data_IF_271562519920
#
_entry.id   IF_271562519920
#
_cell.length_a   1.000
_cell.length_b   1.000
_cell.length_c   1.000
_cell.angle_alpha   90.00
_cell.angle_beta   90.00
_cell.angle_gamma   90.00
#
_symmetry.space_group_name_H-M   'P 1'
#
loop_
_entity.id
_entity.type
_entity.pdbx_description
1 polymer ?
#
# COMPACT_ATOMS: atom_id res chain seq x y z
N UNK A 1 -25.83 -10.85 -21.18
CA UNK A 1 -24.35 -10.72 -21.63
C UNK A 1 -23.61 -8.84 -21.75
N UNK A 2 -22.92 -8.98 -20.56
CA UNK A 2 -21.76 -7.51 -20.53
C UNK A 2 -21.06 -7.56 -22.11
N UNK A 3 -21.44 -6.36 -22.14
CA UNK A 3 -20.01 -6.21 -23.50
C UNK A 3 -18.81 -5.11 -23.06
N UNK A 4 -17.81 -5.01 -23.56
CA UNK A 4 -16.74 -4.90 -23.52
C UNK A 4 -16.56 -3.11 -23.37
N UNK A 5 -17.49 -2.42 -23.78
CA UNK A 5 -17.62 -1.08 -23.89
C UNK A 5 -18.69 -1.21 -22.63
N UNK A 6 -19.17 -1.79 -21.74
CA UNK A 6 -19.94 -1.82 -20.48
C UNK A 6 -19.13 -2.08 -19.26
N UNK A 7 -17.46 -2.59 -19.61
CA UNK A 7 -16.59 -2.76 -18.77
C UNK A 7 -16.73 -1.74 -17.55
N UNK A 8 -16.81 -2.09 -16.12
CA UNK A 8 -16.64 -1.10 -15.30
C UNK A 8 -15.11 -0.83 -14.93
N UNK A 9 -14.49 -0.73 -16.02
CA UNK A 9 -13.12 -0.11 -15.30
C UNK A 9 -13.13 1.66 -15.17
N UNK A 10 -12.07 2.21 -14.76
CA UNK A 10 -12.37 3.36 -14.71
C UNK A 10 -13.20 4.27 -13.77
N UNK A 11 -14.08 3.38 -12.98
CA UNK A 11 -14.80 4.01 -11.84
C UNK A 11 -14.08 4.58 -10.41
N UNK A 12 -13.18 2.87 -9.78
CA UNK A 12 -12.47 3.34 -8.61
C UNK A 12 -10.46 2.90 -9.02
N UNK A 13 -9.96 3.50 -8.85
CA UNK A 13 -8.33 3.58 -9.22
C UNK A 13 -8.00 2.44 -7.77
N UNK A 14 -7.67 2.06 -8.22
CA UNK A 14 -7.04 0.24 -7.45
C UNK A 14 -5.01 0.45 -7.87
N UNK A 15 -4.44 0.56 -7.30
CA UNK A 15 -3.20 0.19 -7.53
C UNK A 15 -2.35 -0.04 -6.45
N UNK A 16 -1.00 -1.27 -6.42
CA UNK A 16 0.02 -1.25 -5.67
C UNK A 16 0.97 0.06 -5.79
N UNK A 17 1.42 0.62 -4.89
CA UNK A 17 2.78 1.86 -5.04
C UNK A 17 4.35 1.16 -4.21
N UNK A 18 4.72 0.75 -5.30
CA UNK A 18 6.33 0.16 -4.42
C UNK A 18 7.39 0.71 -4.34
N UNK A 19 8.22 0.98 -3.57
CA UNK A 19 9.56 1.89 -3.70
C UNK A 19 10.35 1.97 -2.24
N UNK A 20 11.14 1.57 -2.76
CA UNK A 20 12.28 1.33 -1.51
C UNK A 20 12.16 2.95 -0.20
N UNK A 21 12.34 2.29 0.64
CA UNK A 21 12.60 2.96 1.98
C UNK A 21 12.81 4.83 1.32
N UNK A 22 11.82 5.40 2.39
CA UNK A 22 12.44 6.77 1.85
C UNK A 22 12.32 7.53 0.19
N UNK A 23 11.65 6.60 -0.80
CA UNK A 23 11.55 7.20 -1.77
C UNK A 23 10.24 7.92 -2.45
N UNK A 24 9.57 8.26 -0.74
CA UNK A 24 8.61 9.32 -0.98
C UNK A 24 7.19 9.24 -1.06
N UNK A 25 6.68 7.92 -0.94
CA UNK A 25 5.56 7.37 -1.18
C UNK A 25 4.41 8.22 -0.32
N UNK A 26 4.56 8.17 0.70
CA UNK A 26 3.49 8.22 1.87
C UNK A 26 3.54 9.94 1.73
N UNK A 27 4.59 10.96 1.33
CA UNK A 27 4.46 12.50 1.06
C UNK A 27 3.28 12.58 -0.18
N UNK A 28 3.79 11.80 -1.12
CA UNK A 28 3.18 11.87 -2.93
C UNK A 28 1.91 11.71 -2.60
N UNK A 29 1.17 11.07 -1.58
CA UNK A 29 -0.08 11.36 -1.45
C UNK A 29 -0.68 13.01 -1.34
N UNK A 30 -0.09 13.92 -0.70
CA UNK A 30 -0.21 15.45 -0.85
C UNK A 30 -1.21 15.91 -1.81
N UNK A 31 -0.18 15.80 -3.44
CA UNK A 31 -1.47 15.47 -4.65
C UNK A 31 -2.61 15.47 -4.57
N UNK A 32 -2.74 13.91 -4.38
CA UNK A 32 -4.46 14.08 -4.28
C UNK A 32 -5.56 15.10 -2.92
N UNK A 33 -5.15 15.20 -2.08
CA UNK A 33 -5.75 16.06 -1.92
C UNK A 33 -6.87 17.06 -1.74
N UNK A 34 -6.20 17.75 -2.83
CA UNK A 34 -7.51 18.71 -3.87
C UNK A 34 -8.26 18.29 -4.30
N UNK A 35 -8.36 16.79 -4.37
CA UNK A 35 -9.58 16.28 -5.19
C UNK A 35 -9.91 15.05 -4.76
N UNK A 36 -9.64 14.53 -3.09
CA UNK A 36 -10.20 13.16 -2.65
C UNK A 36 -9.63 13.50 -1.45
N UNK A 37 -11.03 12.60 -0.48
CA UNK A 37 -10.60 12.56 1.22
C UNK A 37 -9.78 10.93 1.05
N UNK A 38 -8.54 11.45 2.24
CA UNK A 38 -7.95 10.11 2.79
C UNK A 38 -8.20 9.48 3.75
N UNK A 39 -8.31 8.18 3.93
CA UNK A 39 -8.14 7.38 5.23
C UNK A 39 -7.47 6.39 5.19
N UNK A 40 -6.29 6.71 5.80
CA UNK A 40 -5.21 6.02 6.13
C UNK A 40 -4.82 4.98 7.21
N UNK A 41 -4.32 3.39 6.95
CA UNK A 41 -4.49 2.77 7.88
C UNK A 41 -3.11 2.89 8.18
N UNK A 42 -2.41 3.76 8.96
CA UNK A 42 -0.42 4.17 8.95
C UNK A 42 0.06 2.65 10.24
N UNK A 43 0.60 1.85 9.33
CA UNK A 43 0.91 0.98 10.10
C UNK A 43 2.91 1.51 10.67
N UNK A 44 3.54 2.46 9.25
CA UNK A 44 4.44 2.43 9.47
C UNK A 44 5.06 3.74 10.56
N UNK A 45 3.44 4.21 10.87
CA UNK A 45 4.00 5.80 11.90
C UNK A 45 4.42 6.92 10.99
N UNK A 46 4.66 7.02 9.91
CA UNK A 46 5.32 7.36 8.81
C UNK A 46 4.82 9.06 8.22
N UNK A 47 3.77 8.97 8.64
CA UNK A 47 2.98 10.81 7.95
C UNK A 47 3.13 11.65 8.33
N UNK A 48 4.68 11.85 9.08
CA UNK A 48 5.41 13.26 8.65
C UNK A 48 5.42 13.78 7.76
N UNK A 49 5.92 13.10 6.73
CA UNK A 49 6.32 14.01 5.43
C UNK A 49 4.88 14.08 5.10
N UNK A 50 3.45 13.37 5.01
CA UNK A 50 2.47 14.17 4.04
C UNK A 50 1.75 15.12 4.91
N UNK A 51 2.24 15.38 6.21
CA UNK A 51 1.93 16.54 6.80
C UNK A 51 2.49 17.18 6.68
N UNK A 52 3.89 17.79 6.34
CA UNK A 52 4.39 18.48 6.27
C UNK A 52 4.01 19.15 5.21
N UNK A 53 4.08 18.09 3.92
CA UNK A 53 3.50 18.37 2.76
C UNK A 53 2.00 19.16 2.73
N UNK A 54 1.38 18.43 3.05
CA UNK A 54 -0.43 19.04 3.39
C UNK A 54 -0.55 20.41 4.04
N UNK A 55 0.70 20.82 5.12
CA UNK A 55 0.33 21.95 5.64
C UNK A 55 0.85 23.12 4.64
N UNK A 56 1.69 22.93 3.39
CA UNK A 56 3.15 23.74 2.95
C UNK A 56 1.58 23.88 1.66
N UNK A 57 1.18 22.76 1.11
CA UNK A 57 0.58 23.04 -0.17
C UNK A 57 -0.61 23.44 -0.42
N UNK A 58 -1.53 22.47 0.62
CA UNK A 58 -3.26 22.36 0.89
C UNK A 58 -3.45 22.80 2.30
N UNK A 59 -3.38 23.78 2.99
CA UNK A 59 -3.44 23.78 4.25
C UNK A 59 -5.32 23.73 4.89
N UNK A 60 -6.17 24.28 4.08
CA UNK A 60 -7.32 23.97 4.41
C UNK A 60 -7.83 22.49 3.87
N UNK A 61 -7.45 21.55 3.77
CA UNK A 61 -7.24 20.39 3.45
C UNK A 61 -6.95 19.26 4.28
N UNK A 62 -6.37 20.01 5.36
CA UNK A 62 -6.05 18.46 6.80
C UNK A 62 -7.08 18.05 7.06
N UNK A 63 -8.29 18.68 7.65
CA UNK A 63 -9.19 17.76 8.01
C UNK A 63 -9.68 16.40 6.88
N UNK A 64 -9.74 16.33 5.72
CA UNK A 64 -9.99 15.52 4.62
C UNK A 64 -9.22 14.43 4.77
N UNK A 65 -7.98 14.21 5.63
CA UNK A 65 -7.11 13.06 6.17
C UNK A 65 -7.64 12.95 7.05
N UNK A 66 -7.95 11.06 7.65
CA UNK A 66 -8.17 10.88 8.35
C UNK A 66 -7.27 9.61 8.82
N UNK A 67 -7.13 9.01 9.67
CA UNK A 67 -5.77 8.08 9.76
C UNK A 67 -5.97 7.60 11.27
N UNK A 68 -5.44 6.07 11.23
CA UNK A 68 -5.17 5.40 12.24
C UNK A 68 -3.81 5.01 12.38
N UNK A 69 -3.08 4.70 13.51
CA UNK A 69 -1.79 4.63 13.67
C UNK A 69 -1.70 3.42 14.40
N UNK A 70 -1.28 2.22 13.74
CA UNK A 70 -1.33 0.85 13.98
C UNK A 70 -0.55 0.13 14.67
N UNK A 71 0.05 -0.15 15.66
CA UNK A 71 1.36 -0.54 16.07
C UNK A 71 1.44 -1.43 17.61
N UNK A 72 1.63 -2.60 17.29
CA UNK A 72 1.67 -3.46 18.10
C UNK A 72 2.85 -3.12 19.16
N UNK A 73 2.63 -2.80 20.60
CA UNK A 73 3.29 -2.14 21.75
C UNK A 73 4.88 -3.68 22.11
N UNK A 74 6.02 -3.07 22.37
CA UNK A 74 6.59 -4.04 22.58
C UNK A 74 7.48 -3.14 23.66
N UNK A 75 7.72 -4.52 24.53
CA UNK A 75 8.45 -3.73 26.01
C UNK A 75 10.02 -4.70 26.17
N UNK A 76 10.47 -4.28 26.35
CA UNK A 76 12.07 -4.87 26.83
C UNK A 76 12.06 -5.81 27.93
N UNK A 77 12.65 -7.12 27.49
CA UNK A 77 12.84 -7.80 28.77
C UNK A 77 14.03 -8.35 28.21
N UNK A 78 14.86 -9.42 29.66
CA UNK A 78 15.79 -9.93 29.50
C UNK A 78 16.28 -10.41 28.48
N UNK A 79 15.37 -11.42 27.68
CA UNK A 79 15.33 -12.39 26.61
C UNK A 79 15.20 -11.61 25.45
N UNK A 80 15.36 -10.12 25.08
CA UNK A 80 14.87 -9.45 24.62
C UNK A 80 14.14 -9.15 24.13
N UNK A 81 13.28 -7.97 23.09
CA UNK A 81 11.99 -7.22 23.22
C UNK A 81 10.96 -8.38 22.47
N UNK A 82 9.51 -8.11 23.33
CA UNK A 82 8.76 -8.67 23.07
C UNK A 82 7.30 -7.92 23.06
N UNK A 83 6.72 -8.23 22.17
CA UNK A 83 4.95 -7.56 22.08
C UNK A 83 4.68 -7.80 23.69
N UNK A 84 3.91 -6.53 24.34
CA UNK A 84 3.30 -6.25 25.42
C UNK A 84 1.78 -6.71 25.19
N UNK A 85 1.59 -8.20 25.89
CA UNK A 85 0.00 -8.36 25.13
C UNK A 85 -0.24 -9.09 24.64
N UNK A 86 -1.70 -9.63 24.10
CA UNK A 86 -1.97 -9.50 22.69
C UNK A 86 -1.48 -8.89 21.55
N UNK A 87 -1.21 -9.48 19.86
CA UNK A 87 -1.02 -8.50 18.95
C UNK A 87 -2.31 -7.84 19.05
N UNK A 88 -2.67 -7.16 18.81
CA UNK A 88 -4.10 -5.89 18.04
C UNK A 88 -3.60 -5.35 16.65
N UNK A 89 -2.82 -4.77 16.37
CA UNK A 89 -2.60 -4.14 15.42
C UNK A 89 -3.06 -4.54 13.95
N UNK A 90 -3.22 -6.22 13.89
CA UNK A 90 -3.67 -6.64 12.69
C UNK A 90 -4.96 -6.57 12.40
N UNK A 91 -5.72 -7.21 14.02
CA UNK A 91 -7.03 -7.04 13.99
C UNK A 91 -7.37 -5.87 13.58
N UNK A 92 -6.90 -4.58 14.51
CA UNK A 92 -7.31 -3.11 14.33
C UNK A 92 -7.48 -2.84 13.04
N UNK A 93 -6.56 -3.38 12.22
CA UNK A 93 -6.43 -2.89 10.49
C UNK A 93 -7.51 -3.29 10.32
N UNK A 94 -7.59 -4.87 10.41
CA UNK A 94 -8.95 -5.92 9.64
C UNK A 94 -10.44 -4.85 9.89
N UNK A 95 -10.42 -4.39 11.76
CA UNK A 95 -11.64 -4.14 12.01
C UNK A 95 -12.02 -2.45 11.41
N UNK A 96 -11.15 -1.76 10.78
CA UNK A 96 -11.31 -0.28 10.13
C UNK A 96 -11.41 -0.70 8.92
N UNK A 97 -11.03 -2.23 8.13
CA UNK A 97 -11.92 -2.51 6.64
C UNK A 97 -13.38 -2.96 6.66
N UNK A 98 -13.58 -3.53 7.87
CA UNK A 98 -14.89 -3.33 7.95
C UNK A 98 -15.51 -2.30 7.93
N UNK A 99 -15.32 -1.90 9.16
CA UNK A 99 -16.20 -0.56 9.84
C UNK A 99 -15.04 0.46 10.74
N UNK A 100 -14.92 1.75 9.51
CA UNK A 100 -13.88 2.25 10.05
C UNK A 100 -14.53 3.64 11.44
N UNK A 101 -14.23 4.27 11.80
CA UNK A 101 -13.90 4.72 13.09
C UNK A 101 -15.27 5.85 13.56
N UNK A 102 -15.61 6.28 12.37
CA UNK A 102 -17.07 7.06 12.47
C UNK A 102 -18.36 6.26 12.11
N UNK A 103 -18.24 4.94 12.14
CA UNK A 103 -19.23 3.68 11.85
C UNK A 103 -19.29 3.20 10.03
N UNK A 104 -19.05 4.18 9.17
CA UNK A 104 -18.62 4.37 7.44
C UNK A 104 -17.59 2.85 7.51
N UNK A 105 -18.68 2.23 6.40
CA UNK A 105 -17.90 1.07 5.69
C UNK A 105 -17.19 1.30 4.67
N UNK A 106 -15.65 1.07 4.55
CA UNK A 106 -14.79 1.48 3.57
C UNK A 106 -15.22 0.49 2.30
N UNK A 107 -16.04 -0.45 2.26
CA UNK A 107 -16.50 -0.60 0.84
C UNK A 107 -17.55 -0.10 0.29
N UNK A 108 -18.24 0.93 0.73
CA UNK A 108 -19.37 1.86 0.58
C UNK A 108 -19.11 3.13 -0.02
N UNK A 109 -17.71 3.98 0.46
CA UNK A 109 -17.25 5.35 0.43
C UNK A 109 -16.85 5.95 -1.27
N UNK A 110 -17.60 5.29 -2.38
CA UNK A 110 -17.25 5.64 -3.57
C UNK A 110 -16.77 6.15 -3.96
N UNK A 111 -16.29 6.90 -4.78
CA UNK A 111 -15.20 7.61 -5.74
C UNK A 111 -14.33 8.50 -5.35
N UNK A 112 -14.91 9.25 -4.52
CA UNK A 112 -14.04 10.70 -3.82
C UNK A 112 -13.17 10.23 -2.39
N UNK A 113 -13.19 9.32 -2.05
CA UNK A 113 -12.44 8.86 -0.98
C UNK A 113 -11.98 7.53 -1.43
N UNK A 114 -10.26 7.77 -0.56
CA UNK A 114 -9.54 6.62 -0.95
C UNK A 114 -8.78 5.92 0.18
N UNK A 115 -8.61 4.65 0.21
CA UNK A 115 -8.58 4.12 1.43
C UNK A 115 -7.03 3.64 1.17
N UNK A 116 -5.77 4.24 1.83
CA UNK A 116 -4.43 3.73 1.98
C UNK A 116 -3.97 2.70 2.84
N UNK A 117 -3.17 1.99 2.36
CA UNK A 117 -2.91 0.94 3.17
C UNK A 117 -1.32 1.28 3.41
N UNK A 118 -0.46 2.12 4.44
CA UNK A 118 0.54 2.48 4.78
C UNK A 118 1.31 1.75 5.90
N UNK A 119 2.01 1.01 5.25
CA UNK A 119 2.16 -0.15 4.80
C UNK A 119 1.55 -1.25 4.52
N UNK A 120 1.66 -2.15 3.33
CA UNK A 120 1.67 -3.83 3.50
C UNK A 120 2.92 -4.34 3.88
N UNK A 121 3.99 -3.74 3.96
CA UNK A 121 5.05 -4.37 4.77
C UNK A 121 5.10 -4.76 6.31
N UNK A 122 4.50 -3.51 6.66
CA UNK A 122 4.33 -3.88 8.50
C UNK A 122 2.62 -4.24 8.45
N UNK A 123 1.69 -3.68 7.46
CA UNK A 123 0.59 -4.79 7.95
C UNK A 123 1.01 -6.49 7.69
N UNK A 124 2.23 -6.89 6.81
CA UNK A 124 2.39 -8.49 6.76
C UNK A 124 2.75 -8.91 8.22
N UNK A 125 4.01 -7.99 8.54
CA UNK A 125 4.78 -7.76 10.04
C UNK A 125 3.68 -7.73 11.01
N UNK A 126 2.41 -7.17 11.73
CA UNK A 126 1.46 -7.36 12.15
C UNK A 126 0.58 -8.61 12.02
N UNK A 127 0.43 -9.04 10.96
CA UNK A 127 -0.06 -10.63 10.62
C UNK A 127 0.38 -11.86 10.81
N UNK A 128 1.68 -11.60 10.67
CA UNK A 128 2.62 -12.77 11.29
C UNK A 128 2.57 -12.69 12.85
N UNK A 129 2.45 -11.35 13.92
CA UNK A 129 2.59 -11.73 15.11
C UNK A 129 1.22 -12.09 15.91
N UNK A 130 -0.11 -11.75 15.11
CA UNK A 130 -1.61 -12.51 15.19
C UNK A 130 -1.18 -13.94 14.68
N UNK A 131 -0.62 -14.23 13.54
CA UNK A 131 -0.07 -16.41 13.38
C UNK A 131 0.28 -16.59 14.80
N UNK A 132 0.91 -16.26 15.24
CA UNK A 132 2.11 -16.44 16.45
C UNK A 132 1.02 -16.45 17.57
N UNK A 133 0.15 -15.74 17.60
CA UNK A 133 -0.31 -15.60 18.75
C UNK A 133 -1.80 -16.50 18.55
N UNK A 134 -2.43 -17.04 16.95
CA UNK A 134 -2.98 -17.51 17.12
C UNK A 134 -2.97 -19.34 17.38
N UNK A 135 -1.43 -19.44 17.18
CA UNK A 135 -1.25 -20.95 17.14
C UNK A 135 0.14 -21.16 17.84
N UNK A 136 0.57 -20.38 18.91
CA UNK A 136 1.68 -20.37 20.08
C UNK A 136 2.65 -21.30 20.05
N UNK A 137 2.23 -22.36 20.34
CA UNK A 137 2.43 -23.84 20.66
C UNK A 137 3.22 -24.83 19.35
N UNK A 138 2.94 -24.05 18.32
CA UNK A 138 3.88 -24.84 17.35
C UNK A 138 5.52 -24.49 17.26
N UNK A 139 5.98 -25.70 16.83
CA UNK A 139 7.17 -25.83 16.36
C UNK A 139 7.49 -25.48 15.54
N UNK A 140 6.98 -25.04 14.36
CA UNK A 140 7.38 -25.21 12.79
C UNK A 140 6.80 -23.57 12.16
N UNK A 141 7.85 -22.61 12.36
CA UNK A 141 7.53 -21.16 12.12
C UNK A 141 6.78 -20.90 10.55
N UNK A 142 7.15 -21.98 9.84
CA UNK A 142 6.63 -22.38 8.65
C UNK A 142 4.95 -22.24 8.71
N UNK A 143 4.23 -22.39 10.08
CA UNK A 143 2.87 -22.76 10.16
C UNK A 143 2.01 -20.84 10.27
N UNK A 144 3.42 -20.42 11.12
CA UNK A 144 3.19 -18.66 11.08
C UNK A 144 2.91 -17.97 9.94
N UNK A 145 4.24 -18.59 9.09
CA UNK A 145 4.46 -17.37 7.86
C UNK A 145 3.15 -18.23 6.89
N UNK A 146 2.84 -18.70 6.71
CA UNK A 146 1.66 -19.54 6.03
C UNK A 146 0.33 -18.91 6.28
N UNK A 147 0.03 -19.06 8.00
CA UNK A 147 -0.76 -18.26 8.60
C UNK A 147 -1.13 -16.32 7.78
N UNK A 148 0.28 -16.27 7.93
CA UNK A 148 0.10 -15.02 8.12
C UNK A 148 0.05 -14.09 6.42
N UNK A 149 -0.07 -14.88 5.85
CA UNK A 149 0.19 -15.22 4.19
C UNK A 149 -0.96 -15.10 3.96
N UNK A 150 -1.45 -16.38 4.23
CA UNK A 150 -3.48 -16.39 3.78
C UNK A 150 -3.84 -15.47 4.24
N UNK A 151 -3.85 -14.45 5.00
CA UNK A 151 -4.66 -13.36 5.81
C UNK A 151 -4.28 -12.13 5.04
N UNK A 152 -3.23 -11.92 5.00
CA UNK A 152 -2.96 -11.10 3.86
C UNK A 152 -3.05 -10.66 2.65
N UNK A 153 -3.19 -12.33 1.91
CA UNK A 153 -3.67 -12.37 0.34
C UNK A 153 -5.53 -12.32 0.29
N UNK A 154 -6.11 -12.69 1.70
CA UNK A 154 -7.38 -12.08 1.74
C UNK A 154 -7.70 -10.62 1.70
N UNK A 155 -7.22 -10.23 2.67
CA UNK A 155 -6.98 -8.65 2.57
C UNK A 155 -6.54 -7.89 1.36
N UNK A 156 -6.00 -8.57 -0.02
CA UNK A 156 -5.94 -7.79 -0.79
C UNK A 156 -6.88 -8.11 -2.05
N UNK A 157 -7.03 -9.36 -1.86
CA UNK A 157 -8.26 -9.65 -2.06
C UNK A 157 -9.91 -9.06 -2.33
N UNK A 158 -9.66 -9.08 -0.91
CA UNK A 158 -11.09 -8.44 -0.92
C UNK A 158 -10.94 -6.77 -0.84
N UNK A 159 -9.85 -5.98 -0.40
CA UNK A 159 -9.85 -4.44 -1.30
C UNK A 159 -10.23 -4.09 -2.70
N UNK A 160 -9.35 -5.24 -3.46
CA UNK A 160 -9.31 -5.17 -4.74
C UNK A 160 -10.28 -5.77 -5.72
N UNK A 161 -11.24 -5.99 -5.00
CA UNK A 161 -12.50 -7.22 -5.65
C UNK A 161 -13.72 -6.04 -6.25
N UNK A 162 -14.67 -6.53 -6.87
CA UNK A 162 -14.98 -5.71 -7.30
C UNK A 162 -16.61 -4.92 -6.42
N UNK A 163 -16.95 -5.99 -5.24
CA UNK A 163 -18.02 -4.95 -3.95
C UNK A 163 -16.67 -4.17 -3.49
N UNK A 164 -16.10 -4.09 -3.36
CA UNK A 164 -15.03 -2.70 -2.74
C UNK A 164 -15.17 -1.32 -3.33
N UNK A 165 -16.18 -0.75 -3.57
CA UNK A 165 -16.34 0.37 -4.69
C UNK A 165 -15.57 1.82 -3.74
N UNK A 166 -14.73 1.61 -3.94
CA UNK A 166 -13.63 2.45 -2.94
C UNK A 166 -12.61 2.69 -3.96
N UNK A 167 -11.47 4.05 -3.96
CA UNK A 167 -9.85 4.12 -4.25
C UNK A 167 -9.37 3.23 -3.17
N UNK A 168 -8.59 2.41 -3.74
CA UNK A 168 -7.58 1.82 -3.58
C UNK A 168 -5.84 2.53 -3.44
N UNK A 169 -5.47 2.55 -2.65
CA UNK A 169 -3.72 2.69 -2.64
C UNK A 169 -3.01 1.83 -1.64
N UNK A 170 -2.01 0.93 -2.02
CA UNK A 170 -1.52 -0.08 -1.12
C UNK A 170 0.20 0.16 -1.39
N UNK A 171 0.71 1.07 0.00
CA UNK A 171 2.05 1.16 -0.52
C UNK A 171 2.85 -0.05 0.23
N UNK A 172 3.81 -0.46 -0.15
CA UNK A 172 5.00 -1.10 -0.18
C UNK A 172 6.33 -1.10 -0.18
N UNK A 173 7.04 -1.57 0.17
CA UNK A 173 9.18 -1.76 -0.07
C UNK A 173 8.97 -2.61 -1.13
N UNK A 174 10.22 -2.73 -1.61
CA UNK A 174 11.19 -3.76 -2.24
C UNK A 174 11.75 -4.83 -1.64
N UNK A 175 11.17 -5.60 -2.27
CA UNK A 175 12.59 -6.73 -1.55
C UNK A 175 13.46 -7.24 -3.04
N UNK A 176 14.10 -6.68 -3.21
CA UNK A 176 15.26 -7.29 -3.89
C UNK A 176 15.97 -9.25 -3.84
N UNK A 177 15.96 -9.18 -4.92
CA UNK A 177 16.61 -10.83 -4.77
C UNK A 177 17.38 -11.13 -5.91
N UNK A 178 18.58 -11.14 -5.90
CA UNK A 178 19.29 -11.95 -6.33
C UNK A 178 19.36 -13.40 -6.85
N UNK A 179 19.21 -13.71 -8.50
CA UNK A 179 19.17 -14.81 -9.03
C UNK A 179 20.73 -15.39 -8.99
N UNK A 180 20.78 -17.01 -9.17
CA UNK A 180 22.03 -17.46 -9.15
C UNK A 180 22.52 -17.28 -10.74
N UNK A 181 21.68 -16.46 -11.97
CA UNK A 181 22.45 -15.29 -12.41
C UNK A 181 23.16 -14.79 -12.88
N UNK A 182 23.18 -14.12 -11.81
CA UNK A 182 23.51 -12.58 -11.40
C UNK A 182 22.53 -11.66 -11.27
N UNK A 183 21.93 -11.52 -11.56
CA UNK A 183 20.53 -10.77 -12.29
C UNK A 183 19.53 -10.57 -10.69
N UNK A 184 19.40 -9.39 -10.58
CA UNK A 184 18.33 -8.58 -9.70
C UNK A 184 17.11 -8.86 -9.67
N UNK A 185 16.13 -9.38 -9.36
CA UNK A 185 14.61 -9.19 -9.40
C UNK A 185 13.91 -8.33 -8.25
N UNK A 186 13.28 -7.30 -8.55
CA UNK A 186 12.35 -6.77 -7.15
C UNK A 186 11.21 -7.28 -6.92
N UNK A 187 10.65 -7.80 -5.80
CA UNK A 187 9.25 -7.93 -5.47
C UNK A 187 8.99 -6.73 -4.68
N UNK A 188 7.43 -6.73 -4.77
CA UNK A 188 6.38 -6.35 -3.48
C UNK A 188 6.45 -6.94 -2.14
N UNK A 189 7.16 -6.27 -1.67
CA UNK A 189 7.62 -6.37 0.32
C UNK A 189 6.70 -7.22 0.58
N UNK A 190 6.62 -8.38 1.50
CA UNK A 190 5.33 -8.41 2.53
C UNK A 190 6.10 -9.54 3.67
N UNK A 191 5.02 -10.45 4.56
CA UNK A 191 5.44 -11.48 5.25
C UNK A 191 6.15 -12.47 3.97
N UNK A 192 7.57 -12.35 4.94
CA UNK A 192 7.97 -14.05 3.98
C UNK A 192 7.90 -14.06 2.12
N UNK A 193 8.72 -14.66 1.68
CA UNK A 193 9.09 -14.82 -0.01
C UNK A 193 8.28 -15.02 -0.90
N UNK A 194 6.89 -16.00 0.07
CA UNK A 194 6.10 -16.62 -1.07
C UNK A 194 5.05 -15.55 -1.80
N UNK A 195 4.85 -14.75 -0.81
CA UNK A 195 3.84 -13.54 -1.19
C UNK A 195 4.16 -12.70 -1.92
N UNK A 196 5.05 -12.28 -2.80
CA UNK A 196 5.98 -11.25 -3.13
C UNK A 196 5.25 -11.36 -4.28
N UNK A 197 5.86 -12.08 -5.37
CA UNK A 197 5.58 -12.32 -6.23
C UNK A 197 4.15 -12.85 -7.07
N UNK A 198 2.56 -12.75 -5.84
CA UNK A 198 1.73 -12.61 -6.06
C UNK A 198 1.00 -11.76 -5.84
N UNK A 199 1.61 -10.73 -4.96
CA UNK A 199 0.79 -9.46 -5.12
C UNK A 199 0.25 -8.77 -6.03
N UNK A 200 1.40 -8.35 -6.99
CA UNK A 200 0.65 -7.49 -8.20
C UNK A 200 -0.56 -8.26 -9.53
N UNK A 201 -0.76 -9.52 -8.89
CA UNK A 201 -1.70 -10.00 -9.59
C UNK A 201 -3.14 -9.47 -9.41
N UNK A 202 -3.27 -8.89 -8.25
CA UNK A 202 -4.26 -8.60 -7.61
C UNK A 202 -4.77 -7.03 -8.33
N UNK A 203 -3.65 -6.70 -8.70
CA UNK A 203 -3.57 -5.04 -9.45
C UNK A 203 -3.51 -4.95 -10.93
N UNK A 204 -4.21 -4.48 -11.23
CA UNK A 204 -3.90 -4.02 -12.66
C UNK A 204 -3.11 -3.17 -12.86
N UNK A 205 -2.44 -2.17 -11.64
CA UNK A 205 -1.61 -0.68 -12.01
C UNK A 205 -0.67 -0.95 -10.79
N UNK A 206 0.56 -0.66 -11.02
CA UNK A 206 1.37 -0.93 -10.38
C UNK A 206 2.51 0.19 -10.55
N UNK A 207 2.66 0.85 -10.10
CA UNK A 207 3.47 2.50 -9.67
C UNK A 207 4.86 1.90 -9.08
N UNK A 208 5.90 2.38 -9.22
CA UNK A 208 6.99 2.96 -8.39
C UNK A 208 7.58 3.75 -8.23
N UNK A 209 7.52 4.65 -7.20
CA UNK A 209 8.28 5.87 -6.56
C UNK A 209 9.91 5.17 -6.45
N UNK A 210 10.71 6.09 -7.50
CA UNK A 210 11.93 5.65 -7.41
C UNK A 210 12.54 7.46 -7.33
N UNK A 211 13.47 7.46 -6.01
CA UNK A 211 14.66 8.59 -6.11
C UNK A 211 15.94 8.09 -7.32
N UNK A 212 16.52 8.85 -7.69
CA UNK A 212 17.49 9.01 -8.77
C UNK A 212 18.52 10.22 -8.27
N UNK A 213 19.61 10.02 -8.78
CA UNK A 213 20.74 11.06 -8.52
C UNK A 213 21.21 10.76 -7.06
N UNK A 214 22.49 11.89 -6.95
CA UNK A 214 22.91 12.20 -5.38
C UNK A 214 23.32 14.05 -4.85
N UNK A 215 22.68 13.60 -3.26
CA UNK A 215 23.33 14.68 -2.78
C UNK A 215 21.81 15.89 -3.17
N UNK A 216 22.06 16.73 -3.79
CA UNK A 216 21.54 17.76 -3.46
C UNK A 216 20.85 17.46 -5.36
N UNK A 217 21.12 16.75 -6.04
CA UNK A 217 21.13 16.32 -7.40
C UNK A 217 20.09 15.38 -7.29
N UNK A 218 19.33 14.50 -6.01
CA UNK A 218 18.02 13.90 -6.04
C UNK A 218 16.86 14.11 -7.02
N UNK A 219 16.03 13.15 -7.94
CA UNK A 219 15.24 13.74 -8.35
C UNK A 219 14.16 12.39 -8.43
N UNK A 220 13.15 12.52 -7.36
CA UNK A 220 12.07 11.69 -7.11
C UNK A 220 10.84 11.68 -8.25
N UNK A 221 10.62 10.81 -8.47
CA UNK A 221 9.68 10.31 -9.63
C UNK A 221 8.42 9.20 -9.90
N UNK A 222 7.78 9.25 -10.00
CA UNK A 222 7.11 7.73 -10.55
C UNK A 222 7.02 7.35 -11.74
N UNK A 223 7.51 6.01 -11.88
CA UNK A 223 7.67 5.27 -13.04
C UNK A 223 6.43 4.18 -12.91
N UNK A 224 5.60 4.20 -14.19
CA UNK A 224 4.38 3.17 -15.14
C UNK A 224 4.80 2.28 -15.84
N UNK A 225 5.94 2.55 -16.48
CA UNK A 225 6.20 1.16 -17.60
C UNK A 225 7.32 0.40 -16.68
N UNK A 226 7.64 -0.64 -17.10
CA UNK A 226 8.39 -1.77 -16.98
C UNK A 226 9.62 -0.97 -16.49
N UNK A 227 10.89 -1.27 -15.72
CA UNK A 227 12.09 -1.84 -15.37
C UNK A 227 13.05 -2.77 -15.60
N UNK A 228 14.38 -2.42 -15.29
CA UNK A 228 14.91 -3.55 -15.24
C UNK A 228 14.94 -4.70 -13.96
N UNK A 229 14.40 -4.11 -12.82
CA UNK A 229 14.33 -5.16 -12.01
C UNK A 229 12.59 -4.88 -11.43
N UNK A 230 11.65 -4.63 -11.79
CA UNK A 230 9.93 -4.73 -11.84
C UNK A 230 9.25 -4.54 -12.90
N UNK A 231 8.36 -5.80 -13.18
CA UNK A 231 7.12 -6.01 -13.92
C UNK A 231 6.19 -4.74 -13.34
N UNK A 232 6.54 -3.62 -14.00
CA UNK A 232 5.34 -2.70 -13.55
C UNK A 232 3.35 -2.59 -14.30
N UNK A 233 2.65 -2.56 -14.32
CA UNK A 233 1.40 -2.72 -14.80
C UNK A 233 0.58 -1.60 -15.09
N UNK A 234 0.37 -1.17 -16.37
CA UNK A 234 -0.36 -0.17 -16.67
C UNK A 234 -1.91 -0.15 -17.51
N UNK A 235 -2.92 -0.37 -17.55
CA UNK A 235 -4.30 -0.74 -17.65
C UNK A 235 -3.95 0.18 -18.89
N UNK A 236 -3.92 1.48 -18.74
CA UNK A 236 -4.04 2.84 -19.67
C UNK A 236 -3.21 3.25 -20.74
N UNK A 237 -2.24 2.10 -21.26
CA UNK A 237 -0.83 2.73 -21.74
C UNK A 237 -0.54 4.22 -22.89
N UNK A 238 -1.88 3.90 -23.63
CA UNK A 238 -1.99 5.14 -24.43
C UNK A 238 -2.17 6.66 -23.74
N UNK A 239 -2.74 6.35 -22.48
CA UNK A 239 -3.01 7.78 -21.38
C UNK A 239 -1.62 8.16 -20.39
N UNK A 240 -1.56 7.41 -20.26
CA UNK A 240 -0.31 7.53 -18.84
C UNK A 240 1.07 7.21 -19.30
N UNK A 241 1.68 8.28 -19.26
CA UNK A 241 3.14 8.58 -19.61
C UNK A 241 4.14 7.83 -18.95
N UNK A 242 5.15 7.61 -19.16
CA UNK A 242 6.55 6.24 -18.24
C UNK A 242 6.27 6.97 -17.41
N UNK A 243 7.17 8.12 -16.69
CA UNK A 243 7.18 8.56 -15.77
C UNK A 243 6.43 10.03 -14.93
N UNK A 244 6.40 10.49 -13.94
CA UNK A 244 6.04 11.70 -13.31
C UNK A 244 6.71 12.25 -12.38
N UNK A 245 6.58 13.95 -12.23
CA UNK A 245 6.97 14.12 -11.06
C UNK A 245 6.68 13.37 -9.41
N UNK A 246 7.02 13.15 -8.52
CA UNK A 246 6.76 12.62 -7.38
C UNK A 246 5.49 13.34 -6.79
N UNK A 247 6.02 14.85 -6.26
CA UNK A 247 4.92 15.52 -6.00
C UNK A 247 3.60 16.07 -6.29
N UNK A 248 3.57 15.51 -7.66
CA UNK A 248 2.07 15.72 -8.65
C UNK A 248 1.96 14.52 -9.22
N UNK A 249 2.51 13.44 -9.31
CA UNK A 249 2.20 12.66 -10.51
C UNK A 249 1.17 11.59 -10.41
N UNK A 250 0.92 11.86 -8.71
CA UNK A 250 -0.38 10.42 -8.67
C UNK A 250 -1.98 11.03 -8.44
N UNK A 251 -1.99 12.48 -8.93
CA UNK A 251 -3.08 13.07 -8.74
C UNK A 251 -3.50 13.05 -10.62
N UNK A 252 -2.67 13.09 -11.51
CA UNK A 252 -2.18 13.07 -12.75
C UNK A 252 -3.24 11.74 -13.44
N UNK A 253 -2.05 10.41 -12.62
CA UNK A 253 -1.99 9.44 -12.82
C UNK A 253 -3.89 8.92 -12.41
N UNK A 254 -4.11 9.28 -11.18
CA UNK A 254 -5.42 8.73 -10.67
C UNK A 254 -6.44 9.56 -11.70
N UNK A 255 -6.69 10.53 -12.20
CA UNK A 255 -7.40 11.05 -13.78
C UNK A 255 -7.38 10.72 -14.58
N UNK A 256 -6.68 10.42 -15.39
CA UNK A 256 -6.14 9.40 -16.28
C UNK A 256 -6.91 7.74 -15.99
N UNK A 257 -6.31 7.13 -15.16
CA UNK A 257 -7.01 6.22 -14.56
C UNK A 257 -8.63 6.21 -15.03
N UNK A 258 -9.33 7.19 -14.07
CA UNK A 258 -10.44 7.76 -13.71
C UNK A 258 -11.02 7.61 -15.21
N UNK A 259 -12.21 7.16 -15.72
CA UNK A 259 -12.77 7.11 -17.15
C UNK A 259 -11.57 6.23 -18.39
N UNK A 260 -11.15 5.12 -18.15
CA UNK A 260 -10.85 4.36 -18.68
C UNK A 260 -11.67 3.12 -18.69
#
# INVERSE_FOLDING_TARGET
MTTLDQHQSGEFVKFLYVGVSGSGKTGSLVSLLPSYDLRIIDMDNGLDALVNHARAECPDRLSSVEFETLRDKYKATPAGPKISGVPRAFVSAINLLDKWTDGSKPEEWGSEKVLVIDSLTALGKAAFEWAIAQNPTSRDPRQWYKGAQDVIDNVIATITSEIFRTNVIVCTHIDLVESADGTTKGYASSIGKALGPKIPRYFNTMLLAETSGFGKGVRRRIKTMPTAMLDLKNPAPMKIEAEYPLETGLAEIFKKLKGV
#
